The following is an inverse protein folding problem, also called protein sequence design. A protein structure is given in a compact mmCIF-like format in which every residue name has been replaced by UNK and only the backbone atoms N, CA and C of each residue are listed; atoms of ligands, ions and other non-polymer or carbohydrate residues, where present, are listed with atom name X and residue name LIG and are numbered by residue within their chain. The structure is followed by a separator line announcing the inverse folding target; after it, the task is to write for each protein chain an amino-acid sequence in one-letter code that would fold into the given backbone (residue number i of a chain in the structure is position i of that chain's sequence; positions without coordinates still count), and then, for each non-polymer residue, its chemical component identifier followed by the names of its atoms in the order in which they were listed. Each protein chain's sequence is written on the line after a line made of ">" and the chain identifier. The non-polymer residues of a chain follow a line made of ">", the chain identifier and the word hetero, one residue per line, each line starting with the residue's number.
data_IF_008368874351
#
_entry.id   IF_008368874351
#
_cell.length_a   1.000
_cell.length_b   1.000
_cell.length_c   1.000
_cell.angle_alpha   90.00
_cell.angle_beta   90.00
_cell.angle_gamma   90.00
#
_symmetry.space_group_name_H-M   'P 1'
#
loop_
_entity.id
_entity.type
_entity.pdbx_description
1 polymer ?
#
# COMPACT_ATOMS: atom_id res chain seq x y z
N UNK A 1 -25.22 -18.26 3.35
CA UNK A 1 -25.10 -18.75 4.49
C UNK A 1 -24.52 -20.38 4.46
N UNK A 2 -25.96 -21.50 3.20
CA UNK A 2 -25.10 -22.77 3.22
C UNK A 2 -23.77 -23.30 2.40
N UNK A 3 -23.33 -21.97 1.72
CA UNK A 3 -21.73 -22.04 0.90
C UNK A 3 -21.27 -21.59 2.01
N UNK A 4 -20.99 -20.88 2.91
CA UNK A 4 -20.19 -20.82 4.10
C UNK A 4 -20.26 -21.86 5.18
N UNK A 5 -21.21 -22.67 5.46
CA UNK A 5 -20.82 -23.44 6.12
C UNK A 5 -20.36 -24.79 4.87
N UNK A 6 -20.15 -24.98 4.36
CA UNK A 6 -19.52 -26.06 3.36
C UNK A 6 -18.14 -25.57 3.18
N UNK A 7 -17.70 -24.47 3.03
CA UNK A 7 -16.23 -23.81 3.08
C UNK A 7 -15.60 -23.74 4.38
N UNK A 8 -16.28 -24.17 5.19
CA UNK A 8 -15.87 -23.63 6.67
C UNK A 8 -15.50 -25.19 7.20
N UNK A 9 -16.63 -25.94 6.81
CA UNK A 9 -16.37 -27.64 7.10
C UNK A 9 -15.02 -28.17 5.98
N UNK A 10 -15.00 -27.52 4.74
CA UNK A 10 -13.87 -28.01 3.82
C UNK A 10 -12.62 -27.71 4.45
N UNK A 11 -12.57 -26.53 5.23
CA UNK A 11 -11.36 -26.18 5.48
C UNK A 11 -10.95 -26.51 6.95
N UNK A 12 -12.04 -26.73 7.92
CA UNK A 12 -12.16 -27.45 9.64
C UNK A 12 -11.30 -28.94 8.99
N UNK A 13 -11.59 -29.82 8.01
CA UNK A 13 -11.24 -31.10 7.74
C UNK A 13 -10.00 -31.27 7.08
N UNK A 14 -9.84 -30.57 5.92
CA UNK A 14 -8.96 -30.70 4.72
C UNK A 14 -7.57 -29.45 5.04
N UNK A 15 -7.72 -27.91 5.62
CA UNK A 15 -7.18 -27.10 5.42
C UNK A 15 -7.07 -26.55 3.88
N UNK A 16 -7.74 -26.74 3.17
CA UNK A 16 -8.46 -26.59 2.15
C UNK A 16 -9.45 -25.62 1.71
N UNK A 17 -9.52 -24.84 0.27
CA UNK A 17 -10.37 -24.00 0.04
C UNK A 17 -10.34 -22.68 -0.02
N UNK A 18 -11.86 -21.99 -0.26
CA UNK A 18 -11.40 -20.20 -0.46
C UNK A 18 -10.99 -19.67 1.12
N UNK A 19 -11.23 -20.28 2.36
CA UNK A 19 -10.71 -20.01 3.80
C UNK A 19 -8.96 -20.91 4.35
N UNK A 20 -8.34 -21.16 3.24
CA UNK A 20 -6.90 -21.47 3.16
C UNK A 20 -6.22 -20.88 3.60
N UNK A 21 -6.43 -19.78 2.07
CA UNK A 21 -5.30 -18.77 1.50
C UNK A 21 -5.70 -17.28 2.02
N UNK A 22 -5.07 -16.39 1.76
CA UNK A 22 -5.37 -14.75 1.96
C UNK A 22 -6.01 -14.68 0.82
N UNK A 23 -7.23 -13.35 1.13
CA UNK A 23 -7.73 -12.98 -1.09
C UNK A 23 -6.76 -12.35 -1.83
N UNK A 24 -5.91 -12.10 -0.88
CA UNK A 24 -4.72 -11.61 -2.03
C UNK A 24 -3.58 -12.33 -2.68
N UNK A 25 -4.01 -13.33 -3.37
CA UNK A 25 -3.47 -14.48 -3.99
C UNK A 25 -2.78 -14.20 -5.10
N UNK A 26 -2.96 -13.41 -5.84
CA UNK A 26 -1.77 -12.80 -6.95
C UNK A 26 -1.29 -11.31 -6.70
N UNK A 27 -0.11 -10.94 -7.44
CA UNK A 27 0.22 -9.65 -7.39
C UNK A 27 1.52 -9.15 -8.42
N UNK A 28 1.94 -8.32 -8.38
CA UNK A 28 3.25 -8.64 -9.17
C UNK A 28 3.84 -6.79 -9.09
N UNK A 29 4.61 -6.71 -9.44
CA UNK A 29 5.67 -5.91 -10.27
C UNK A 29 5.83 -4.75 -11.65
N UNK A 30 5.56 -3.99 -12.23
CA UNK A 30 5.70 -3.51 -13.37
C UNK A 30 6.46 -2.48 -13.16
N UNK A 31 7.30 -2.34 -14.93
CA UNK A 31 7.42 -0.49 -14.61
C UNK A 31 6.13 -0.10 -15.41
N UNK A 32 6.31 1.17 -15.00
CA UNK A 32 5.22 1.80 -16.19
C UNK A 32 5.53 2.81 -17.61
N UNK A 33 6.62 2.77 -17.68
CA UNK A 33 7.35 2.64 -18.89
C UNK A 33 8.64 2.17 -19.01
N UNK A 34 8.92 1.97 -20.40
CA UNK A 34 10.57 1.12 -20.90
C UNK A 34 11.59 2.16 -19.93
N UNK A 35 11.48 3.16 -20.07
CA UNK A 35 12.64 4.08 -19.40
C UNK A 35 13.01 4.26 -17.99
N UNK A 36 12.25 3.49 -17.04
CA UNK A 36 11.98 3.51 -15.71
C UNK A 36 13.32 2.67 -15.66
N UNK A 37 14.46 2.61 -14.78
CA UNK A 37 15.05 1.77 -14.49
C UNK A 37 15.02 0.16 -13.64
N UNK A 38 13.92 0.38 -12.95
CA UNK A 38 13.29 -0.72 -12.14
C UNK A 38 11.36 -0.70 -11.99
N UNK A 39 11.27 -1.85 -11.53
CA UNK A 39 10.09 -2.08 -11.28
C UNK A 39 9.11 -0.35 -10.13
N UNK A 40 8.26 0.36 -11.06
CA UNK A 40 7.69 1.10 -10.21
C UNK A 40 6.42 1.22 -9.75
N UNK A 41 5.85 0.15 -10.31
CA UNK A 41 4.63 0.20 -9.28
C UNK A 41 4.10 -1.56 -9.21
N UNK A 42 3.61 -1.31 -8.02
CA UNK A 42 3.27 -2.70 -7.50
C UNK A 42 1.67 -2.79 -7.54
N UNK A 43 1.56 -3.89 -7.89
CA UNK A 43 -0.59 -4.67 -8.36
C UNK A 43 -0.67 -5.81 -7.16
N UNK A 44 -1.74 -5.50 -6.66
CA UNK A 44 -2.44 -6.36 -5.91
C UNK A 44 -3.99 -6.98 -5.99
N UNK A 45 -3.94 -8.49 -7.15
CA UNK A 45 -5.14 -8.83 -7.49
C UNK A 45 -6.19 -9.64 -6.13
N UNK A 46 -7.33 -9.08 -6.04
CA UNK A 46 -8.16 -9.07 -5.30
C UNK A 46 -9.46 -10.21 -5.94
N UNK A 47 -9.61 -11.07 -5.63
CA UNK A 47 -10.90 -11.85 -6.62
C UNK A 47 -12.13 -11.71 -6.40
N UNK A 48 -12.60 -10.21 -5.69
CA UNK A 48 -13.68 -10.35 -4.94
C UNK A 48 -13.73 -8.64 -5.16
N UNK A 49 -14.64 -7.72 -4.89
CA UNK A 49 -14.79 -6.39 -4.49
C UNK A 49 -14.16 -6.56 -3.09
N UNK A 50 -13.25 -5.20 -2.78
CA UNK A 50 -13.33 -4.28 -1.47
C UNK A 50 -13.80 -3.14 -1.65
N UNK A 51 -14.82 -2.34 -0.87
CA UNK A 51 -15.22 -1.26 -0.72
C UNK A 51 -15.46 -0.46 0.05
N UNK A 52 -14.71 0.27 0.45
CA UNK A 52 -14.72 1.35 1.78
C UNK A 52 -13.73 0.45 2.63
N UNK A 53 -12.71 -0.03 2.28
CA UNK A 53 -12.20 -0.92 3.14
C UNK A 53 -12.56 -1.97 3.84
N UNK A 54 -13.29 -2.68 3.09
CA UNK A 54 -14.35 -3.90 3.60
C UNK A 54 -15.87 -3.70 4.32
N UNK A 55 -15.69 -2.11 4.63
CA UNK A 55 -17.47 -1.51 5.45
C UNK A 55 -18.34 -1.82 4.45
N UNK A 56 -18.33 -1.75 3.47
CA UNK A 56 -19.40 -1.84 2.28
C UNK A 56 -19.76 -3.20 1.69
N UNK A 57 -20.61 -3.87 2.06
CA UNK A 57 -20.90 -5.49 0.93
C UNK A 57 -20.88 -5.32 -0.03
N UNK A 58 -20.33 -5.80 -1.14
CA UNK A 58 -20.29 -5.63 -2.37
C UNK A 58 -21.58 -6.51 -3.00
N UNK A 59 -22.35 -6.15 -3.74
CA UNK A 59 -23.93 -6.13 -4.49
C UNK A 59 -24.00 -7.18 -5.19
N UNK A 60 -22.64 -7.61 -5.69
CA UNK A 60 -22.54 -8.66 -7.17
C UNK A 60 -20.95 -9.08 -7.03
N UNK A 61 -21.02 -10.26 -7.74
CA UNK A 61 -19.72 -10.83 -7.73
C UNK A 61 -18.17 -9.88 -8.58
N UNK A 62 -17.36 -9.74 -8.64
CA UNK A 62 -16.59 -8.97 -9.23
C UNK A 62 -14.95 -9.27 -8.66
N UNK A 63 -13.65 -8.74 -9.18
CA UNK A 63 -12.47 -8.77 -8.77
C UNK A 63 -12.02 -7.31 -9.41
N UNK A 64 -10.77 -6.87 -8.77
CA UNK A 64 -9.95 -5.86 -8.65
C UNK A 64 -8.84 -5.96 -8.50
N UNK A 65 -7.92 -5.11 -9.67
CA UNK A 65 -6.55 -4.66 -9.41
C UNK A 65 -6.17 -3.57 -8.91
N UNK A 66 -5.70 -3.75 -7.28
CA UNK A 66 -5.29 -2.76 -6.71
C UNK A 66 -3.95 -2.14 -7.60
N UNK A 67 -3.44 -1.24 -7.64
CA UNK A 67 -2.32 -0.34 -8.36
C UNK A 67 -2.01 0.35 -8.01
N UNK A 68 -0.55 0.61 -7.33
CA UNK A 68 -0.04 1.83 -6.63
C UNK A 68 1.72 1.93 -6.78
N UNK A 69 1.83 3.15 -6.93
CA UNK A 69 3.51 3.85 -7.19
C UNK A 69 4.18 3.22 -5.99
N UNK A 70 5.37 2.32 -5.97
CA UNK A 70 6.62 2.07 -5.22
C UNK A 70 7.49 3.44 -4.56
N UNK A 71 7.41 4.33 -4.97
CA UNK A 71 8.15 5.40 -4.66
C UNK A 71 7.61 6.85 -4.77
N UNK A 72 6.49 6.72 -4.28
CA UNK A 72 5.86 8.51 -4.11
C UNK A 72 7.00 9.17 -3.58
N UNK A 73 6.63 10.66 -4.27
CA UNK A 73 7.37 11.60 -3.62
C UNK A 73 6.87 12.61 -2.80
N UNK A 74 5.50 12.61 -2.64
CA UNK A 74 4.96 13.74 -1.69
C UNK A 74 5.10 12.60 -0.43
N UNK A 75 4.79 14.11 0.42
CA UNK A 75 5.22 13.81 2.03
C UNK A 75 4.39 14.36 2.98
N UNK A 76 4.08 14.09 3.99
CA UNK A 76 3.32 14.04 5.04
C UNK A 76 3.62 14.82 6.31
N UNK A 77 2.93 14.64 7.54
CA UNK A 77 3.82 15.28 8.74
C UNK A 77 3.03 14.39 9.71
N UNK A 78 3.68 14.36 11.02
CA UNK A 78 2.89 14.24 12.06
C UNK A 78 3.28 15.24 12.76
N UNK A 79 2.62 15.88 13.75
CA UNK A 79 2.75 16.76 14.60
C UNK A 79 1.42 16.84 15.89
N UNK A 80 2.45 17.14 16.90
CA UNK A 80 1.60 17.16 18.31
C UNK A 80 0.45 18.32 18.24
N UNK A 81 -0.50 17.79 18.49
CA UNK A 81 -1.89 18.70 19.00
C UNK A 81 -1.84 19.45 20.05
N UNK A 82 -1.21 18.71 20.93
CA UNK A 82 -1.55 20.03 22.11
C UNK A 82 -0.14 19.31 23.24
N UNK A 83 0.09 19.62 24.64
CA UNK A 83 0.72 18.76 25.35
C UNK A 83 0.33 17.36 25.99
N UNK A 84 -1.32 17.20 26.07
CA UNK A 84 -1.76 16.08 26.26
C UNK A 84 -1.03 14.74 25.64
N UNK A 85 -0.17 13.80 25.91
CA UNK A 85 0.21 12.92 25.57
C UNK A 85 -1.33 11.89 25.18
N UNK A 86 -2.14 11.77 25.94
CA UNK A 86 -3.34 11.21 25.20
C UNK A 86 -4.37 11.81 24.11
N UNK A 87 -4.09 12.89 23.89
CA UNK A 87 -4.60 13.48 22.35
C UNK A 87 -4.08 12.96 20.92
N UNK A 88 -4.74 12.54 20.64
CA UNK A 88 -4.34 12.33 18.96
C UNK A 88 -3.58 13.59 18.30
N UNK A 89 -2.31 12.89 17.30
CA UNK A 89 -1.53 13.72 16.84
C UNK A 89 -2.08 14.40 15.21
N UNK A 90 -1.66 15.71 14.83
CA UNK A 90 -2.26 16.16 13.54
C UNK A 90 -1.75 15.28 13.30
N UNK A 91 -2.29 14.21 11.80
CA UNK A 91 -1.71 13.55 10.56
C UNK A 91 -2.25 13.93 9.65
N UNK A 92 -0.86 14.80 8.38
CA UNK A 92 -0.93 14.87 7.19
C UNK A 92 -0.47 13.85 6.16
N UNK A 93 -1.10 13.30 5.37
CA UNK A 93 -0.91 12.34 4.76
C UNK A 93 -0.44 13.32 3.48
N UNK A 94 -0.94 14.14 3.06
CA UNK A 94 -0.17 14.50 1.85
C UNK A 94 -0.49 14.05 0.03
N UNK A 95 -0.96 13.30 0.47
CA UNK A 95 -0.88 12.39 -0.73
C UNK A 95 -1.10 12.88 -1.85
N UNK A 96 -0.74 12.42 -3.44
CA UNK A 96 -0.81 13.07 -4.83
C UNK A 96 -0.74 14.85 -4.95
N UNK A 97 0.48 15.28 -3.99
CA UNK A 97 0.83 16.64 -3.88
C UNK A 97 2.01 16.67 -4.98
N UNK A 98 2.93 15.97 -4.90
CA UNK A 98 3.86 15.68 -6.23
C UNK A 98 2.84 15.07 -7.30
N UNK A 99 3.47 15.92 -8.37
CA UNK A 99 2.80 15.89 -9.60
C UNK A 99 2.89 14.25 -10.41
N UNK A 100 4.70 13.96 -10.05
CA UNK A 100 4.66 12.63 -10.34
C UNK A 100 4.21 11.21 -9.90
N UNK A 101 3.71 11.61 -8.78
CA UNK A 101 2.77 10.51 -7.89
C UNK A 101 1.55 10.37 -8.93
N UNK A 102 0.73 11.51 -9.02
CA UNK A 102 -0.35 11.40 -9.71
C UNK A 102 -0.38 10.72 -11.15
N UNK A 103 0.84 11.17 -11.86
CA UNK A 103 1.17 10.91 -13.18
C UNK A 103 1.86 9.60 -13.06
N UNK A 104 2.19 8.83 -12.20
CA UNK A 104 2.45 7.07 -12.27
C UNK A 104 1.59 6.61 -11.53
N UNK A 105 0.35 6.92 -10.77
CA UNK A 105 -0.77 6.72 -10.65
C UNK A 105 -1.50 6.44 -12.04
N UNK A 106 -1.41 7.61 -12.71
CA UNK A 106 -2.69 6.80 -13.98
C UNK A 106 -1.82 6.18 -14.97
N UNK A 107 -0.63 6.08 -15.03
CA UNK A 107 0.54 4.64 -15.67
C UNK A 107 -0.18 3.29 -14.96
N UNK A 108 -0.05 3.67 -13.65
CA UNK A 108 -0.23 2.48 -13.03
C UNK A 108 -1.54 1.59 -13.30
N UNK A 109 -3.09 2.84 -13.28
CA UNK A 109 -4.58 2.54 -13.99
C UNK A 109 -4.60 1.72 -15.03
N UNK A 110 -3.24 2.36 -15.98
CA UNK A 110 -3.50 1.96 -17.88
C UNK A 110 -2.69 0.72 -17.62
N UNK A 111 -1.71 0.20 -17.15
CA UNK A 111 -1.40 -0.95 -17.38
C UNK A 111 -2.23 -1.54 -16.51
N UNK A 112 -3.20 -1.71 -15.56
CA UNK A 112 -4.16 -2.28 -15.02
C UNK A 112 -4.79 -2.67 -16.01
N UNK A 113 -5.23 -1.60 -16.65
CA UNK A 113 -6.26 -1.83 -17.57
C UNK A 113 -5.98 -2.69 -18.84
N UNK A 114 -4.81 -2.77 -19.15
CA UNK A 114 -3.77 -4.06 -20.20
C UNK A 114 -3.72 -4.75 -19.34
N UNK A 115 -3.55 -5.65 -18.24
CA UNK A 115 -3.38 -6.59 -17.54
C UNK A 115 -4.67 -6.81 -17.58
N UNK A 116 -5.68 -6.54 -17.31
CA UNK A 116 -7.32 -6.95 -17.38
C UNK A 116 -7.76 -7.45 -18.80
N UNK A 117 -7.18 -6.71 -19.33
CA UNK A 117 -7.89 -6.95 -20.99
C UNK A 117 -7.32 -7.91 -21.16
N UNK A 118 -6.18 -8.62 -20.99
CA UNK A 118 -5.61 -9.99 -21.58
C UNK A 118 -6.66 -11.28 -21.79
N UNK A 119 -6.22 -11.79 -22.80
CA UNK A 119 -7.14 -12.66 -23.41
C UNK A 119 -7.48 -13.93 -22.64
N UNK A 120 -6.88 -14.36 -21.26
CA UNK A 120 -7.08 -14.98 -20.03
C UNK A 120 -8.37 -14.87 -19.27
N UNK A 121 -8.17 -13.18 -19.33
CA UNK A 121 -9.30 -12.47 -18.38
C UNK A 121 -10.63 -12.37 -18.90
N UNK A 122 -10.90 -12.76 -20.42
CA UNK A 122 -11.84 -12.20 -20.74
C UNK A 122 -13.28 -13.06 -20.57
N UNK A 123 -13.09 -14.26 -20.30
CA UNK A 123 -14.11 -15.29 -19.81
C UNK A 123 -14.90 -15.21 -18.52
N UNK A 124 -13.77 -14.13 -17.63
CA UNK A 124 -14.53 -13.16 -16.30
C UNK A 124 -14.51 -12.00 -16.41
N UNK A 125 -14.47 -11.43 -17.50
CA UNK A 125 -14.99 -9.80 -17.54
C UNK A 125 -15.83 -9.64 -17.77
N UNK A 126 -16.33 -8.68 -16.78
CA UNK A 126 -17.55 -7.93 -17.15
C UNK A 126 -17.49 -6.48 -17.09
N UNK A 127 -18.51 -5.74 -16.79
CA UNK A 127 -18.25 -3.87 -17.20
C UNK A 127 -17.30 -3.45 -15.96
N UNK A 128 -16.47 -2.71 -16.28
CA UNK A 128 -15.63 -1.67 -15.70
C UNK A 128 -16.42 -0.78 -15.16
N UNK A 129 -16.01 -0.93 -13.41
CA UNK A 129 -16.93 -0.27 -12.56
C UNK A 129 -16.24 0.73 -11.51
N UNK A 130 -14.55 0.78 -11.82
CA UNK A 130 -13.46 1.75 -11.03
C UNK A 130 -11.89 1.66 -12.13
N UNK A 131 -12.18 2.64 -12.59
CA UNK A 131 -12.19 3.95 -12.77
C UNK A 131 -13.32 4.10 -13.67
N UNK A 132 -14.11 3.53 -14.67
CA UNK A 132 -15.12 2.99 -15.55
C UNK A 132 -14.62 3.28 -16.71
N UNK A 133 -14.88 2.90 -18.07
CA UNK A 133 -14.10 3.22 -19.51
C UNK A 133 -14.53 4.15 -20.07
N UNK A 134 -15.61 5.16 -19.37
CA UNK A 134 -15.80 6.76 -19.51
C UNK A 134 -14.18 7.60 -19.10
N UNK A 135 -13.38 7.18 -18.29
CA UNK A 135 -12.34 7.82 -17.65
C UNK A 135 -11.09 7.43 -18.78
N UNK A 136 -11.09 8.60 -19.51
CA UNK A 136 -9.95 8.48 -20.71
C UNK A 136 -8.99 9.67 -20.74
N UNK A 137 -9.31 10.47 -20.09
CA UNK A 137 -8.68 11.92 -20.04
C UNK A 137 -7.53 11.85 -18.84
N UNK A 138 -6.53 13.20 -19.29
CA UNK A 138 -5.81 13.24 -17.89
C UNK A 138 -6.98 13.90 -17.03
N UNK A 139 -7.61 15.08 -16.57
CA UNK A 139 -8.63 15.74 -15.95
C UNK A 139 -9.56 14.61 -15.06
N UNK A 140 -9.93 13.44 -16.67
CA UNK A 140 -11.12 12.70 -15.31
C UNK A 140 -9.46 11.65 -14.65
N UNK A 141 -8.81 11.41 -15.08
CA UNK A 141 -8.16 10.47 -14.13
C UNK A 141 -7.46 11.19 -12.72
N UNK A 142 -7.37 12.23 -12.71
CA UNK A 142 -7.03 12.87 -11.65
C UNK A 142 -8.35 13.19 -11.01
N UNK A 143 -9.34 13.45 -11.30
CA UNK A 143 -10.32 13.39 -10.59
C UNK A 143 -10.74 12.17 -10.03
N UNK A 144 -10.75 11.31 -10.65
CA UNK A 144 -11.10 9.82 -10.10
C UNK A 144 -9.99 9.48 -9.22
N UNK A 145 -9.04 9.38 -9.34
CA UNK A 145 -7.79 9.19 -8.60
C UNK A 145 -7.82 10.47 -6.99
N UNK A 146 -7.95 11.41 -7.17
CA UNK A 146 -7.76 12.43 -6.17
C UNK A 146 -9.36 11.83 -5.25
N UNK A 147 -10.50 11.32 -5.72
CA UNK A 147 -11.71 11.09 -5.10
C UNK A 147 -11.80 9.95 -4.41
N UNK A 148 -10.88 8.67 -5.02
CA UNK A 148 -10.64 7.36 -4.78
C UNK A 148 -9.52 6.37 -4.03
N UNK A 149 -8.14 7.47 -4.76
CA UNK A 149 -7.09 7.15 -3.44
C UNK A 149 -7.30 6.64 -2.27
N UNK A 150 -6.39 5.56 -1.61
CA UNK A 150 -6.46 5.25 -0.29
C UNK A 150 -5.00 4.41 -0.01
N UNK A 151 -5.02 4.49 1.15
CA UNK A 151 -3.87 4.44 1.91
C UNK A 151 -3.24 3.00 1.94
N UNK A 152 -2.20 1.99 0.98
CA UNK A 152 -1.77 0.81 1.47
C UNK A 152 -1.56 0.34 2.89
N UNK A 153 -1.87 0.93 3.57
CA UNK A 153 -1.44 0.73 4.91
C UNK A 153 0.07 0.95 5.28
N UNK A 154 1.08 1.28 4.88
CA UNK A 154 2.17 1.58 4.59
C UNK A 154 3.05 2.45 5.14
N UNK A 155 2.82 3.55 6.08
CA UNK A 155 3.14 4.67 6.52
C UNK A 155 4.63 4.43 7.27
N UNK A 156 5.51 5.22 7.07
CA UNK A 156 7.31 5.11 7.00
C UNK A 156 7.73 6.43 7.20
N UNK A 157 8.58 6.11 7.66
CA UNK A 157 10.14 7.42 7.19
C UNK A 157 9.52 8.68 8.37
N UNK A 158 9.42 8.79 9.18
CA UNK A 158 8.48 9.90 9.82
C UNK A 158 9.48 10.24 11.24
N UNK A 159 10.49 9.02 11.77
CA UNK A 159 11.89 9.57 12.33
C UNK A 159 12.90 8.66 11.85
N UNK A 160 13.23 9.35 10.71
CA UNK A 160 14.34 8.37 9.72
C UNK A 160 15.75 8.44 10.26
N UNK A 161 16.33 7.49 9.90
CA UNK A 161 17.77 7.27 10.30
C UNK A 161 19.07 7.94 9.20
N UNK A 162 20.03 8.27 9.84
CA UNK A 162 21.05 9.22 9.03
C UNK A 162 21.97 10.35 9.66
N UNK A 163 22.41 11.19 8.99
CA UNK A 163 23.24 11.94 9.35
C UNK A 163 23.30 13.41 9.13
N UNK A 164 22.41 13.04 8.50
CA UNK A 164 21.61 14.63 8.01
C UNK A 164 20.87 15.54 8.78
N UNK A 165 20.69 16.70 8.75
CA UNK A 165 20.09 17.70 9.83
C UNK A 165 18.75 17.39 10.24
N UNK A 166 18.03 16.51 9.27
CA UNK A 166 16.63 15.79 9.43
C UNK A 166 16.75 14.53 10.05
N UNK A 167 17.77 14.11 10.14
CA UNK A 167 17.81 12.60 10.74
C UNK A 167 17.25 12.60 11.99
N UNK A 168 16.15 11.74 12.55
CA UNK A 168 16.36 11.30 13.94
C UNK A 168 16.85 10.32 14.94
N UNK A 169 17.01 9.38 14.35
CA UNK A 169 18.31 8.61 14.65
C UNK A 169 19.45 8.56 13.97
N UNK A 170 20.65 7.89 14.84
CA UNK A 170 21.41 7.50 14.45
C UNK A 170 21.71 5.61 13.67
N UNK A 171 22.32 5.09 13.25
CA UNK A 171 22.98 4.20 12.26
C UNK A 171 22.63 2.84 13.43
N UNK A 172 22.03 3.22 14.83
CA UNK A 172 21.98 2.07 15.83
C UNK A 172 20.78 2.36 15.87
N UNK A 173 20.20 3.37 15.71
CA UNK A 173 18.82 3.92 15.87
C UNK A 173 18.45 4.43 17.39
N UNK A 174 19.58 4.89 17.80
CA UNK A 174 19.58 6.21 19.25
C UNK A 174 18.55 6.97 18.56
N UNK A 175 18.31 7.49 19.26
CA UNK A 175 17.55 9.09 19.23
C UNK A 175 19.14 10.43 19.73
N UNK A 176 19.24 11.24 18.78
CA UNK A 176 19.57 11.99 19.26
C UNK A 176 19.43 12.96 19.74
N UNK A 177 20.00 13.25 20.53
CA UNK A 177 20.29 14.64 21.51
C UNK A 177 19.11 14.32 23.06
N UNK A 178 18.97 12.50 23.34
CA UNK A 178 18.23 11.49 23.82
C UNK A 178 18.74 10.76 24.45
N UNK A 179 19.66 10.48 25.50
CA UNK A 179 20.11 9.19 26.11
C UNK A 179 19.48 8.28 26.58
N UNK A 180 20.11 6.70 26.21
CA UNK A 180 18.72 5.41 26.52
C UNK A 180 17.43 5.70 25.48
N UNK A 181 17.53 6.18 24.41
CA UNK A 181 16.30 5.79 23.81
C UNK A 181 16.47 5.54 22.50
N UNK A 182 15.87 4.63 21.92
CA UNK A 182 15.77 3.91 20.47
C UNK A 182 13.94 4.33 19.90
N UNK A 183 14.34 4.10 18.60
CA UNK A 183 13.49 3.91 17.64
C UNK A 183 12.92 2.85 16.76
N UNK A 184 12.47 1.93 17.01
CA UNK A 184 12.50 0.39 16.35
C UNK A 184 11.63 -0.07 15.52
N UNK A 185 11.03 0.74 14.38
CA UNK A 185 10.31 0.41 13.49
C UNK A 185 10.03 0.66 12.16
N UNK A 186 9.23 1.20 11.70
CA UNK A 186 9.16 1.58 10.11
C UNK A 186 9.56 2.92 9.76
N UNK A 187 9.20 3.52 10.78
CA UNK A 187 9.28 5.11 10.83
C UNK A 187 10.95 5.40 10.87
N UNK A 188 11.72 4.58 11.06
CA UNK A 188 13.22 4.93 10.97
C UNK A 188 13.81 5.15 9.38
N UNK A 189 13.11 4.10 8.46
CA UNK A 189 13.32 4.14 6.98
C UNK A 189 13.90 5.61 6.96
N UNK A 190 14.82 5.79 5.70
CA UNK A 190 15.32 7.12 5.47
C UNK A 190 14.05 7.45 4.10
N UNK A 191 13.83 6.64 3.34
CA UNK A 191 12.26 6.50 1.90
C UNK A 191 11.91 4.90 2.06
N UNK A 192 10.52 5.08 1.47
CA UNK A 192 10.07 4.22 1.69
C UNK A 192 10.94 3.13 0.42
N UNK A 193 10.22 1.66 1.00
CA UNK A 193 11.19 0.66 0.30
C UNK A 193 10.15 -0.07 -0.83
N UNK A 194 10.66 -0.44 -1.90
CA UNK A 194 9.50 -1.17 -3.16
C UNK A 194 9.44 -2.41 -2.70
N UNK A 195 8.08 -1.88 -2.24
CA UNK A 195 7.15 -2.80 -2.14
C UNK A 195 6.41 -2.87 -0.66
N UNK A 196 5.66 -3.76 0.00
CA UNK A 196 5.23 -4.07 1.45
C UNK A 196 5.95 -3.72 2.83
N UNK A 197 5.95 -3.23 3.62
CA UNK A 197 6.93 -2.72 4.42
C UNK A 197 7.28 -4.15 5.23
N UNK A 198 6.52 -5.09 5.71
CA UNK A 198 6.53 -5.83 6.83
C UNK A 198 7.85 -6.71 6.81
N UNK A 199 8.84 -7.00 6.02
CA UNK A 199 9.72 -7.77 5.91
C UNK A 199 11.00 -6.89 5.94
N UNK A 200 11.23 -5.49 5.56
CA UNK A 200 12.24 -4.78 6.28
C UNK A 200 11.65 -4.50 7.32
N UNK A 201 10.36 -4.08 7.91
CA UNK A 201 10.46 -3.90 9.33
C UNK A 201 10.54 -5.15 10.20
N UNK A 202 10.29 -6.24 9.90
CA UNK A 202 11.26 -7.27 11.07
C UNK A 202 12.54 -7.85 10.47
N UNK A 203 13.26 -7.32 9.07
CA UNK A 203 14.61 -7.17 9.52
C UNK A 203 15.17 -5.72 10.04
N UNK A 204 14.47 -5.13 10.04
CA UNK A 204 14.74 -3.44 11.32
C UNK A 204 14.77 -4.13 12.27
N UNK A 205 14.29 -4.42 13.25
CA UNK A 205 13.74 -5.26 14.18
C UNK A 205 14.75 -6.27 14.93
N UNK A 206 15.15 -7.68 14.22
CA UNK A 206 15.82 -8.19 14.24
C UNK A 206 17.23 -7.76 14.62
N UNK A 207 17.88 -7.04 13.52
CA UNK A 207 19.36 -5.75 13.57
C UNK A 207 19.36 -5.22 14.54
N UNK A 208 18.16 -4.25 15.37
CA UNK A 208 18.00 -3.97 16.19
C UNK A 208 18.30 -4.37 17.72
N UNK A 209 17.81 -6.03 17.74
CA UNK A 209 17.76 -6.69 18.83
C UNK A 209 19.98 -7.13 19.08
N UNK A 210 20.19 -7.29 17.77
CA UNK A 210 21.88 -6.77 18.28
C UNK A 210 22.49 -5.73 18.99
N UNK A 211 21.80 -4.67 18.95
CA UNK A 211 22.40 -3.56 19.36
C UNK A 211 22.08 -3.13 20.70
N UNK A 212 20.82 -4.14 20.79
CA UNK A 212 20.59 -3.51 22.56
C UNK A 212 20.89 -5.09 23.42
N UNK A 213 21.03 -6.14 23.26
CA UNK A 213 21.85 -6.96 23.85
C UNK A 213 23.67 -6.98 23.81
#
# INVERSE_FOLDING_TARGET
>A
KFNMLKIGIQWFLNKSGPCSTSFLEAGGFAKSSPEREYPNIQFHFFPSFVIDHGLVEPDRHGYQLHASPNHPKSRGSVTLNTSNPYNYPNILFNYLENKDDLKQTIEAIEVARDILGQNSMKPFAGKETGPGSDIQTPELYEDYIRSKAETAYHPSCTLKMGNDDMAVVDEKLKVYGIENLRVVDASVMPEITSGNLNAPTLMIAERASEFIL
#
